data_IF_280782395347
#
_entry.id   IF_280782395347
#
_cell.length_a   1.000
_cell.length_b   1.000
_cell.length_c   1.000
_cell.angle_alpha   90.00
_cell.angle_beta   90.00
_cell.angle_gamma   90.00
#
_symmetry.space_group_name_H-M   'P 1'
#
loop_
_entity.id
_entity.type
_entity.pdbx_description
1 polymer ?
#
# COMPACT_ATOMS: atom_id res chain seq x y z
N UNK A 1 -20.98 3.12 4.67
CA UNK A 1 -20.62 3.71 3.55
C UNK A 1 -21.44 3.06 2.30
N UNK A 2 -21.26 1.85 1.88
CA UNK A 2 -21.53 1.44 0.70
C UNK A 2 -23.12 1.00 0.68
N UNK A 3 -23.60 0.35 1.85
CA UNK A 3 -24.73 -0.11 2.33
C UNK A 3 -26.05 1.08 2.41
N UNK A 4 -25.37 1.97 2.87
CA UNK A 4 -25.59 3.41 3.50
C UNK A 4 -25.86 4.46 2.14
N UNK A 5 -25.59 3.81 0.89
CA UNK A 5 -25.17 4.81 0.06
C UNK A 5 -24.46 6.03 -0.37
N UNK A 6 -23.64 5.99 1.02
CA UNK A 6 -23.20 7.07 1.13
C UNK A 6 -21.60 7.36 -0.42
N UNK A 7 -21.36 6.68 -0.23
CA UNK A 7 -20.14 5.93 -1.33
C UNK A 7 -20.45 4.70 -2.71
N UNK A 8 -20.36 4.83 -3.55
CA UNK A 8 -20.67 3.62 -4.60
C UNK A 8 -19.43 2.50 -4.32
N UNK A 9 -20.23 1.70 -4.72
CA UNK A 9 -19.11 0.00 -4.39
C UNK A 9 -17.57 0.20 -5.25
N UNK A 10 -16.50 0.18 -5.39
CA UNK A 10 -15.59 0.45 -5.71
C UNK A 10 -15.49 -0.60 -6.36
N UNK A 11 -15.47 -0.77 -8.08
CA UNK A 11 -14.82 -1.70 -9.18
C UNK A 11 -13.24 -2.24 -8.73
N UNK A 12 -12.52 -1.53 -8.18
CA UNK A 12 -11.08 -1.91 -7.40
C UNK A 12 -10.44 -1.31 -6.57
N UNK A 13 -9.78 -2.18 -5.67
CA UNK A 13 -8.88 -1.75 -4.51
C UNK A 13 -7.97 -1.85 -4.76
N UNK A 14 -7.01 -0.87 -4.70
CA UNK A 14 -5.43 -0.87 -4.84
C UNK A 14 -5.10 -0.87 -3.84
N UNK A 15 -3.95 -1.75 -3.21
CA UNK A 15 -2.90 -1.06 -1.99
C UNK A 15 -1.87 -1.84 -1.74
N UNK A 16 -1.07 -1.32 -1.28
CA UNK A 16 0.48 -1.49 -1.14
C UNK A 16 0.21 -3.17 -0.64
N UNK A 17 1.46 -4.30 -1.52
CA UNK A 17 1.46 -5.64 -0.78
C UNK A 17 2.78 -5.61 -0.48
N UNK A 18 3.12 -5.67 0.87
CA UNK A 18 4.45 -6.20 1.79
C UNK A 18 4.15 -7.91 2.54
N UNK A 19 3.96 -7.61 3.01
CA UNK A 19 3.47 -9.10 3.84
C UNK A 19 1.90 -9.65 3.25
N UNK A 20 1.65 -8.87 2.96
CA UNK A 20 0.00 -9.27 2.24
C UNK A 20 -0.77 -8.98 3.24
N UNK A 21 -0.58 -9.07 4.25
CA UNK A 21 -1.99 -8.88 5.48
C UNK A 21 -2.83 -7.70 5.41
N UNK A 22 -2.49 -6.96 5.13
CA UNK A 22 -3.72 -5.60 4.73
C UNK A 22 -4.37 -6.04 3.44
N UNK A 23 -3.81 -6.74 2.00
CA UNK A 23 -4.31 -7.32 1.38
C UNK A 23 -4.71 -8.18 1.48
N UNK A 24 -5.24 -8.98 2.23
CA UNK A 24 -5.77 -10.49 2.42
C UNK A 24 -6.82 -10.10 3.12
N UNK A 25 -6.75 -9.41 4.35
CA UNK A 25 -7.71 -8.64 5.08
C UNK A 25 -8.78 -7.96 4.49
N UNK A 26 -8.29 -7.22 3.28
CA UNK A 26 -9.06 -6.41 2.64
C UNK A 26 -10.02 -6.92 1.66
N UNK A 27 -9.21 -8.25 0.90
CA UNK A 27 -9.94 -9.59 0.43
C UNK A 27 -11.07 -9.77 0.74
N UNK A 28 -10.61 -10.99 2.47
CA UNK A 28 -11.72 -11.25 3.05
C UNK A 28 -12.85 -10.19 3.04
N UNK A 29 -12.73 -9.25 3.63
CA UNK A 29 -13.92 -8.42 3.65
C UNK A 29 -14.48 -8.26 2.62
N UNK A 30 -13.95 -7.75 1.46
CA UNK A 30 -14.73 -7.65 0.45
C UNK A 30 -15.70 -8.39 -0.09
N UNK A 31 -15.34 -10.25 -0.04
CA UNK A 31 -15.91 -11.36 -0.21
C UNK A 31 -17.03 -11.49 1.17
N UNK A 32 -16.97 -11.20 1.96
CA UNK A 32 -17.67 -11.53 3.13
C UNK A 32 -18.91 -10.34 3.46
N UNK A 33 -18.36 -9.09 2.68
CA UNK A 33 -19.71 -8.08 3.06
C UNK A 33 -20.45 -8.16 1.32
N UNK A 34 -19.80 -9.21 1.00
CA UNK A 34 -20.85 -9.70 -0.70
C UNK A 34 -20.38 -8.84 -2.12
N UNK A 35 -19.48 -8.03 -1.66
CA UNK A 35 -18.78 -6.60 -2.51
C UNK A 35 -18.48 -7.33 -3.44
N UNK A 36 -18.05 -6.86 -4.89
CA UNK A 36 -17.61 -7.06 -6.06
C UNK A 36 -15.87 -6.83 -6.56
N UNK A 37 -16.01 -6.00 -5.75
CA UNK A 37 -14.51 -5.25 -5.82
C UNK A 37 -13.50 -5.96 -5.88
N UNK A 38 -12.92 -5.72 -7.12
CA UNK A 38 -11.72 -6.19 -7.44
C UNK A 38 -10.38 -6.08 -6.51
N UNK A 39 -10.22 -6.52 -5.80
CA UNK A 39 -8.68 -6.08 -4.82
C UNK A 39 -7.40 -6.65 -5.49
N UNK A 40 -6.78 -5.26 -6.06
CA UNK A 40 -5.80 -5.35 -6.59
C UNK A 40 -3.88 -4.81 -5.67
N UNK A 41 -3.20 -5.80 -5.47
CA UNK A 41 -1.81 -5.94 -4.37
C UNK A 41 -1.00 -5.12 -5.59
N UNK A 42 -0.06 -4.12 -4.79
CA UNK A 42 0.95 -3.75 -5.42
C UNK A 42 1.97 -3.95 -5.20
N UNK A 43 2.95 -4.88 -5.44
CA UNK A 43 4.02 -5.63 -4.88
C UNK A 43 5.11 -4.28 -4.45
N UNK A 44 5.15 -4.19 -3.01
CA UNK A 44 6.17 -3.54 -2.44
C UNK A 44 7.65 -4.01 -1.62
N UNK A 45 7.38 -5.48 -1.82
CA UNK A 45 8.66 -6.16 -1.27
C UNK A 45 9.38 -7.31 -2.32
N UNK A 46 10.27 -8.04 -1.66
CA UNK A 46 10.77 -9.31 -2.55
C UNK A 46 9.90 -10.10 -3.47
N UNK A 47 10.06 -10.77 -4.11
CA UNK A 47 9.36 -12.05 -4.75
C UNK A 47 9.07 -13.28 -3.51
N UNK A 48 9.97 -13.71 -3.02
CA UNK A 48 10.48 -14.20 -1.93
C UNK A 48 9.15 -14.03 -0.64
N UNK A 49 9.22 -12.86 -0.06
CA UNK A 49 8.14 -12.31 0.92
C UNK A 49 6.71 -12.62 0.13
N UNK A 50 6.19 -12.13 -0.75
CA UNK A 50 5.20 -11.44 -1.29
C UNK A 50 4.83 -12.05 -2.82
N UNK A 51 3.96 -12.78 -2.72
CA UNK A 51 3.76 -13.65 -3.76
C UNK A 51 2.34 -14.01 -4.22
N UNK A 52 1.60 -14.34 -5.06
CA UNK A 52 0.12 -15.06 -5.32
C UNK A 52 0.22 -15.94 -4.80
N UNK A 53 0.65 -17.25 -4.31
CA UNK A 53 0.34 -18.82 -3.68
C UNK A 53 0.70 -18.09 -2.13
N UNK A 54 1.59 -17.37 -1.45
CA UNK A 54 1.52 -17.19 -0.07
C UNK A 54 0.34 -16.37 0.13
N UNK A 55 -0.16 -15.27 -0.50
CA UNK A 55 -1.04 -14.27 -0.57
C UNK A 55 -2.52 -15.12 -0.50
N UNK A 56 -2.69 -16.10 -1.25
CA UNK A 56 -3.63 -17.39 -1.09
C UNK A 56 -3.68 -17.76 0.04
N UNK A 57 -2.40 -18.41 0.63
CA UNK A 57 -2.47 -19.26 1.32
C UNK A 57 -2.94 -18.83 2.59
N UNK A 58 -2.58 -17.73 2.85
CA UNK A 58 -2.65 -16.47 3.96
C UNK A 58 -4.24 -16.33 3.85
N UNK A 59 -4.79 -16.13 2.88
CA UNK A 59 -6.47 -15.91 2.69
C UNK A 59 -7.12 -16.68 2.99
N UNK A 60 -6.77 -18.01 2.91
CA UNK A 60 -7.43 -19.57 3.12
C UNK A 60 -7.24 -19.92 4.59
N UNK A 61 -6.22 -19.38 5.26
CA UNK A 61 -5.59 -19.59 6.65
C UNK A 61 -6.54 -19.01 7.54
N UNK A 62 -6.32 -17.53 7.27
CA UNK A 62 -7.25 -16.84 8.04
C UNK A 62 -8.80 -16.91 7.83
N UNK A 63 -9.29 -17.28 6.89
CA UNK A 63 -10.50 -17.64 6.51
C UNK A 63 -11.16 -18.61 7.32
N UNK A 64 -10.54 -19.89 7.29
CA UNK A 64 -10.43 -21.10 7.79
C UNK A 64 -10.70 -20.66 9.89
N UNK A 65 -9.70 -19.56 10.20
CA UNK A 65 -9.62 -19.59 11.34
C UNK A 65 -10.39 -18.71 12.00
N UNK A 66 -11.00 -17.97 11.35
CA UNK A 66 -12.35 -17.02 11.46
C UNK A 66 -13.50 -17.71 11.19
N UNK A 67 -13.80 -18.72 10.19
CA UNK A 67 -14.47 -19.96 10.56
C UNK A 67 -14.49 -20.79 11.67
N UNK A 68 -13.41 -21.20 12.05
CA UNK A 68 -13.35 -21.88 13.31
C UNK A 68 -13.72 -21.46 14.26
N UNK A 69 -13.44 -19.94 14.46
CA UNK A 69 -13.37 -19.12 16.02
C UNK A 69 -15.35 -18.81 15.54
N UNK A 70 -15.69 -18.87 14.68
CA UNK A 70 -17.23 -18.32 14.33
C UNK A 70 -17.72 -19.05 13.18
N UNK A 71 -18.44 -20.07 12.86
CA UNK A 71 -19.28 -21.04 12.37
C UNK A 71 -20.13 -20.12 11.44
N UNK A 72 -20.86 -19.30 11.88
CA UNK A 72 -21.75 -18.17 11.11
C UNK A 72 -20.70 -17.49 9.68
N UNK A 73 -19.42 -17.27 9.88
CA UNK A 73 -18.49 -16.68 9.06
C UNK A 73 -18.38 -17.63 7.86
N UNK A 74 -18.69 -17.22 6.55
CA UNK A 74 -18.55 -18.39 5.93
C UNK A 74 -17.20 -18.48 4.95
N UNK A 75 -16.84 -19.56 4.87
CA UNK A 75 -15.49 -20.23 4.27
C UNK A 75 -15.03 -19.21 2.87
N UNK A 76 -14.31 -18.17 2.65
CA UNK A 76 -13.63 -17.96 1.50
C UNK A 76 -12.53 -18.43 1.21
N UNK A 77 -12.44 -18.85 -0.06
CA UNK A 77 -11.88 -19.70 -0.84
C UNK A 77 -10.84 -18.68 -2.09
N UNK A 78 -9.38 -18.92 -1.90
CA UNK A 78 -9.05 -17.81 -2.85
C UNK A 78 -7.40 -19.05 -3.38
N UNK A 79 -7.47 -18.45 -4.56
CA UNK A 79 -5.92 -19.15 -5.34
C UNK A 79 -5.63 -18.70 -5.47
N UNK A 80 -3.78 -19.06 -5.93
CA UNK A 80 -3.16 -18.00 -6.78
C UNK A 80 -3.42 -17.30 -7.99
N UNK A 81 -4.05 -17.62 -8.77
CA UNK A 81 -4.62 -17.45 -9.94
C UNK A 81 -5.73 -16.11 -10.05
N UNK A 82 -6.74 -16.75 -8.97
CA UNK A 82 -7.96 -15.97 -8.83
C UNK A 82 -7.06 -14.24 -8.22
N UNK A 83 -6.21 -14.03 -7.67
CA UNK A 83 -5.52 -12.69 -7.18
C UNK A 83 -4.61 -11.82 -7.99
N UNK A 84 -4.83 -10.85 -8.11
CA UNK A 84 -4.52 -9.43 -8.75
C UNK A 84 -3.25 -9.31 -8.03
N UNK A 85 -1.80 -9.31 -8.18
CA UNK A 85 -0.39 -8.59 -7.36
C UNK A 85 0.16 -8.27 -8.86
N UNK A 86 0.07 -7.18 -9.18
CA UNK A 86 0.99 -5.86 -9.75
C UNK A 86 2.57 -6.26 -9.22
N UNK A 87 3.43 -6.39 -10.26
CA UNK A 87 4.77 -6.42 -10.22
C UNK A 87 5.46 -5.69 -10.91
N UNK A 88 6.73 -5.06 -10.57
CA UNK A 88 7.62 -4.35 -11.32
C UNK A 88 7.48 -2.67 -10.43
N UNK A 89 7.20 -2.51 -9.60
CA UNK A 89 6.89 -1.26 -8.59
C UNK A 89 7.87 -1.19 -7.63
N UNK A 90 8.55 -2.38 -7.44
CA UNK A 90 9.80 -2.75 -6.18
C UNK A 90 10.95 -1.75 -6.22
N UNK A 91 11.14 -1.52 -7.84
CA UNK A 91 12.77 -0.96 -7.71
C UNK A 91 13.94 -1.48 -7.23
N UNK A 92 14.84 -1.01 -6.87
CA UNK A 92 16.37 -1.52 -6.72
C UNK A 92 16.09 -2.53 -5.29
N UNK A 93 14.58 -2.59 -4.56
CA UNK A 93 14.40 -3.25 -3.42
C UNK A 93 13.51 -2.66 -2.58
N UNK A 94 13.00 -3.37 -0.76
CA UNK A 94 12.36 -2.35 -0.20
C UNK A 94 13.27 -1.44 0.07
N UNK A 95 12.50 -0.42 0.78
CA UNK A 95 13.20 0.33 1.31
C UNK A 95 13.19 2.13 0.04
N UNK A 96 14.31 1.43 -1.13
CA UNK A 96 14.56 2.32 -2.00
C UNK A 96 13.64 2.69 -2.63
N UNK A 97 13.62 4.36 -3.03
CA UNK A 97 12.49 5.13 -3.72
C UNK A 97 12.82 4.29 -5.36
N UNK A 98 11.89 4.84 -5.75
CA UNK A 98 11.51 4.91 -7.20
C UNK A 98 11.22 6.03 -7.96
N UNK A 99 11.62 6.51 -9.39
CA UNK A 99 10.85 7.46 -9.98
C UNK A 99 9.74 7.36 -10.48
N UNK A 100 9.00 6.51 -10.49
CA UNK A 100 7.92 6.45 -10.86
C UNK A 100 7.00 7.06 -9.45
N UNK A 101 7.27 5.99 -8.39
CA UNK A 101 6.71 6.50 -6.98
C UNK A 101 6.85 7.65 -6.49
N UNK A 102 7.95 8.60 -6.68
CA UNK A 102 8.05 9.79 -6.38
C UNK A 102 7.06 10.70 -7.17
N UNK A 103 7.12 10.25 -8.53
CA UNK A 103 6.09 10.98 -9.32
C UNK A 103 5.05 10.82 -8.90
N UNK A 104 4.51 9.62 -8.64
CA UNK A 104 2.97 9.71 -7.90
C UNK A 104 2.79 10.34 -6.78
N UNK A 105 4.21 10.47 -6.00
CA UNK A 105 3.88 10.88 -4.47
C UNK A 105 4.07 12.80 -4.90
N UNK A 106 4.56 12.93 -5.95
CA UNK A 106 4.05 14.53 -6.40
C UNK A 106 2.99 14.95 -6.42
N UNK A 107 2.51 13.82 -7.59
CA UNK A 107 1.08 14.21 -7.96
C UNK A 107 0.02 14.23 -7.16
N UNK A 108 0.20 13.20 -6.53
CA UNK A 108 -0.94 13.18 -4.66
C UNK A 108 -1.20 14.39 -4.80
N UNK A 109 0.24 14.56 -3.93
CA UNK A 109 0.58 16.21 -3.16
C UNK A 109 0.01 17.20 -4.02
N UNK A 110 0.17 17.49 -5.05
CA UNK A 110 -0.22 18.79 -6.18
C UNK A 110 -1.66 18.42 -6.39
N UNK A 111 -2.00 17.47 -6.48
CA UNK A 111 -3.51 17.16 -7.19
C UNK A 111 -4.88 17.66 -5.54
N UNK A 112 -4.02 16.61 -4.51
CA UNK A 112 -5.18 16.14 -3.73
C UNK A 112 -4.72 17.01 -2.15
N UNK A 113 -3.39 17.37 -2.05
CA UNK A 113 -2.78 18.01 -0.66
C UNK A 113 -2.64 16.16 -0.14
N UNK A 114 -2.64 15.61 -0.78
CA UNK A 114 -2.56 14.22 0.63
C UNK A 114 -0.58 13.75 0.77
N UNK A 115 -0.25 13.73 1.49
CA UNK A 115 1.12 12.91 1.57
C UNK A 115 1.20 11.58 1.43
N UNK A 116 2.02 11.25 1.11
CA UNK A 116 2.37 9.92 0.62
C UNK A 116 3.96 9.71 1.21
N UNK A 117 4.62 8.51 1.06
CA UNK A 117 5.91 7.83 1.51
C UNK A 117 6.53 6.84 0.47
N UNK A 118 8.01 7.02 0.43
CA UNK A 118 8.33 6.05 -0.75
C UNK A 118 9.13 4.84 -0.97
N UNK A 119 8.44 4.12 0.60
CA UNK A 119 8.61 2.98 0.97
C UNK A 119 7.53 2.24 0.09
N UNK A 120 6.09 2.54 0.53
CA UNK A 120 5.34 1.72 -0.24
C UNK A 120 4.11 2.45 -0.89
N UNK A 121 3.82 3.70 -0.23
CA UNK A 121 2.76 3.90 -0.77
C UNK A 121 2.33 5.00 -2.34
N UNK A 122 4.03 5.96 -2.52
CA UNK A 122 3.93 6.38 -3.45
C UNK A 122 4.33 5.18 -4.48
N UNK A 123 4.49 3.73 -4.01
CA UNK A 123 4.95 2.61 -4.90
C UNK A 123 3.40 2.47 -5.70
N UNK A 124 2.80 1.77 -4.64
CA UNK A 124 1.38 1.24 -4.80
C UNK A 124 0.59 2.30 -5.83
N UNK A 125 0.67 3.52 -5.37
CA UNK A 125 0.24 4.53 -6.30
C UNK A 125 0.17 5.02 -7.65
N UNK A 126 1.76 4.44 -7.65
CA UNK A 126 2.28 4.49 -9.34
C UNK A 126 2.02 3.30 -9.93
N UNK A 127 2.23 1.86 -9.54
CA UNK A 127 1.15 0.82 -9.79
C UNK A 127 0.19 1.16 -9.81
N UNK A 128 -0.68 2.08 -9.45
CA UNK A 128 -2.35 1.65 -9.53
C UNK A 128 -2.47 2.76 -10.79
N UNK A 129 -1.84 3.93 -10.71
CA UNK A 129 -2.11 4.91 -12.30
C UNK A 129 -1.48 4.10 -13.44
N UNK A 130 -0.85 3.20 -13.38
CA UNK A 130 0.03 2.57 -14.82
C UNK A 130 -0.94 1.76 -14.96
N UNK A 131 -1.47 0.32 -13.58
CA UNK A 131 -2.58 0.17 -14.53
C UNK A 131 -4.15 0.42 -14.81
N UNK A 132 -4.28 1.26 -14.03
CA UNK A 132 -5.55 2.46 -14.52
C UNK A 132 -5.92 2.90 -15.88
N UNK A 133 -3.90 3.44 -16.25
CA UNK A 133 -3.89 3.62 -17.44
C UNK A 133 -3.64 2.71 -18.64
N UNK A 134 -3.17 1.83 -18.89
CA UNK A 134 -3.43 0.60 -19.66
C UNK A 134 -4.19 -0.17 -19.42
N UNK A 135 -5.62 -0.17 -18.51
CA UNK A 135 -6.86 -0.99 -18.26
C UNK A 135 -7.74 -0.11 -19.26
N UNK A 136 -7.30 0.76 -19.12
CA UNK A 136 -8.60 2.07 -19.93
C UNK A 136 -9.82 2.16 -18.97
N UNK A 137 -9.48 2.04 -17.73
CA UNK A 137 -10.60 2.31 -16.63
C UNK A 137 -11.53 3.56 -16.32
N UNK A 138 -11.03 4.31 -17.54
CA UNK A 138 -11.89 5.20 -17.46
C UNK A 138 -13.67 5.03 -17.00
N UNK A 139 -14.29 5.97 -15.85
CA UNK A 139 -15.46 5.49 -15.36
C UNK A 139 -15.37 4.26 -14.39
N UNK A 140 -14.53 3.75 -14.27
CA UNK A 140 -14.68 2.88 -13.04
C UNK A 140 -14.61 3.70 -11.68
N UNK A 141 -15.24 3.35 -10.47
CA UNK A 141 -14.89 3.36 -9.63
C UNK A 141 -13.76 2.46 -8.54
N UNK A 142 -12.47 3.66 -8.28
CA UNK A 142 -11.53 3.52 -8.42
C UNK A 142 -10.76 3.85 -6.57
N UNK A 143 -10.77 2.40 -5.70
CA UNK A 143 -10.18 3.21 -4.37
C UNK A 143 -8.96 2.87 -4.07
N UNK A 144 -8.30 3.95 -3.98
CA UNK A 144 -6.60 3.69 -3.18
C UNK A 144 -6.32 4.04 -1.69
N UNK A 145 -6.17 2.65 -1.19
CA UNK A 145 -5.99 2.24 0.11
C UNK A 145 -4.64 3.00 0.84
N UNK A 146 -4.61 3.89 1.17
CA UNK A 146 -3.25 5.19 1.29
C UNK A 146 -3.07 4.39 3.10
N UNK A 147 -2.29 3.66 3.35
CA UNK A 147 -1.70 2.93 4.29
C UNK A 147 -0.82 3.85 5.74
N UNK A 148 -0.51 5.16 4.75
CA UNK A 148 0.70 5.70 5.30
C UNK A 148 -0.30 6.38 6.81
N UNK A 149 0.35 7.32 7.72
CA UNK A 149 -0.36 8.06 8.88
C UNK A 149 -0.49 9.72 8.07
N UNK A 150 -2.02 9.72 8.61
CA UNK A 150 -1.98 11.00 8.39
C UNK A 150 -1.97 11.93 9.39
N UNK A 151 -1.09 11.62 10.48
CA UNK A 151 -0.84 12.25 11.75
C UNK A 151 0.88 12.90 11.18
N UNK A 152 0.31 14.62 10.91
CA UNK A 152 1.99 15.40 10.65
C UNK A 152 2.36 15.26 12.25
N UNK A 153 3.62 14.60 12.05
CA UNK A 153 4.09 14.84 13.14
C UNK A 153 5.97 15.47 13.20
N UNK A 154 6.04 16.07 12.02
CA UNK A 154 6.98 17.16 11.92
C UNK A 154 7.30 18.19 13.17
N UNK A 155 6.56 18.68 14.09
CA UNK A 155 6.65 19.37 15.02
C UNK A 155 7.91 18.32 15.79
N UNK A 156 7.00 17.20 16.53
CA UNK A 156 7.56 16.38 17.73
C UNK A 156 8.57 15.35 16.90
N UNK A 157 8.98 16.00 15.69
CA UNK A 157 10.53 15.30 15.21
C UNK A 157 11.46 16.17 15.12
N UNK A 158 11.08 17.49 15.11
CA UNK A 158 12.19 18.65 14.57
C UNK A 158 12.44 18.65 16.22
N UNK A 159 11.33 18.59 17.53
CA UNK A 159 12.43 19.04 18.63
C UNK A 159 13.32 17.84 19.34
N UNK A 160 13.15 16.73 18.64
CA UNK A 160 14.29 15.40 18.91
C UNK A 160 15.85 15.76 18.05
N UNK A 161 16.35 15.90 19.84
CA UNK A 161 17.75 16.06 19.39
C UNK A 161 18.65 14.34 18.76
N UNK A 162 18.44 14.11 17.90
CA UNK A 162 19.18 12.79 16.57
C UNK A 162 20.58 12.56 17.40
N UNK A 163 21.66 13.52 17.54
CA UNK A 163 22.39 13.62 18.38
C UNK A 163 22.57 12.42 20.01
N UNK A 164 21.86 12.09 20.48
CA UNK A 164 21.16 11.32 21.41
C UNK A 164 20.97 10.33 21.17
N UNK A 165 20.68 9.62 19.40
CA UNK A 165 20.90 8.51 19.26
C UNK A 165 22.17 7.59 19.28
N UNK A 166 21.96 6.72 19.27
CA UNK A 166 23.74 5.99 19.06
C UNK A 166 23.87 6.17 17.65
N UNK A 167 25.71 6.51 17.62
CA UNK A 167 26.29 7.26 16.53
C UNK A 167 25.72 6.48 15.52
N UNK A 168 25.74 4.70 15.43
CA UNK A 168 25.30 4.31 13.89
C UNK A 168 24.71 4.91 13.18
N UNK A 169 23.72 5.63 14.01
CA UNK A 169 22.73 6.00 13.24
C UNK A 169 22.05 7.64 13.21
N UNK A 170 23.36 8.17 14.22
CA UNK A 170 23.09 9.86 13.60
C UNK A 170 23.29 10.09 12.23
N UNK A 171 24.08 9.51 11.13
CA UNK A 171 24.49 9.71 9.99
C UNK A 171 22.94 9.40 9.16
N UNK A 172 21.94 9.06 8.95
CA UNK A 172 20.58 9.58 8.67
C UNK A 172 20.03 10.61 8.26
N UNK A 173 20.89 11.60 9.43
CA UNK A 173 20.42 12.92 9.64
C UNK A 173 21.57 14.09 8.82
N UNK A 174 22.44 13.77 8.65
CA UNK A 174 24.04 13.81 8.23
C UNK A 174 24.29 14.08 6.54
N UNK A 175 23.53 12.87 6.38
CA UNK A 175 23.90 12.22 4.71
C UNK A 175 22.81 12.18 4.25
N UNK A 176 22.91 12.48 2.60
CA UNK A 176 21.33 11.86 2.08
C UNK A 176 21.39 10.43 2.21
N UNK A 177 20.28 9.72 2.46
CA UNK A 177 19.89 8.65 2.69
C UNK A 177 19.98 7.85 1.71
N UNK A 178 19.39 8.17 0.24
CA UNK A 178 19.25 7.47 -1.13
C UNK A 178 19.14 8.97 -2.14
N UNK A 179 19.57 8.57 -3.31
CA UNK A 179 19.74 9.82 -4.29
C UNK A 179 18.09 10.64 -4.37
N UNK A 180 17.54 9.85 -4.77
CA UNK A 180 15.75 10.20 -4.69
C UNK A 180 15.19 10.65 -3.90
N UNK A 181 15.80 10.97 -2.16
CA UNK A 181 15.44 11.40 -1.04
C UNK A 181 14.80 12.76 -1.44
N UNK A 182 13.59 13.26 -0.89
CA UNK A 182 13.17 14.93 -1.53
C UNK A 182 13.51 15.37 -0.60
N UNK A 183 14.59 14.96 0.14
CA UNK A 183 15.56 15.75 0.87
C UNK A 183 16.12 17.53 0.23
N UNK A 184 15.59 17.86 -0.74
CA UNK A 184 15.48 19.18 -1.21
C UNK A 184 14.46 20.13 -1.26
N UNK A 185 13.12 19.19 -1.53
CA UNK A 185 12.38 19.97 -1.56
C UNK A 185 10.61 20.04 -0.27
N UNK A 186 11.49 19.23 0.48
CA UNK A 186 11.01 19.18 2.24
C UNK A 186 11.48 18.95 3.42
N UNK A 187 11.58 19.72 4.06
CA UNK A 187 12.33 20.32 5.39
C UNK A 187 13.55 19.50 5.47
N UNK A 188 14.60 19.58 5.23
CA UNK A 188 15.38 19.73 5.92
C UNK A 188 15.36 20.89 7.36
N UNK A 189 15.54 20.92 8.58
CA UNK A 189 15.72 21.66 9.40
C UNK A 189 17.02 23.27 9.00
#
# INVERSE_FOLDING_TARGET
QVEEGLLPEPDYLFVAAGSMGTAAGLYLGCKLSGLKTRVVGVRVASRRLCSPKRWAALINRTSAFLHQADPSIPRVKASAQSLLLLEGYVGRGYGWFTEEGVKAISLMRRLEGVSLEGTYTGKALAGTLDYVGKHGLKGKVILFWNTYNAVDLSKQAGEADYRRLPKPLQKYFEEPCQRLDPGEALNRP
#
